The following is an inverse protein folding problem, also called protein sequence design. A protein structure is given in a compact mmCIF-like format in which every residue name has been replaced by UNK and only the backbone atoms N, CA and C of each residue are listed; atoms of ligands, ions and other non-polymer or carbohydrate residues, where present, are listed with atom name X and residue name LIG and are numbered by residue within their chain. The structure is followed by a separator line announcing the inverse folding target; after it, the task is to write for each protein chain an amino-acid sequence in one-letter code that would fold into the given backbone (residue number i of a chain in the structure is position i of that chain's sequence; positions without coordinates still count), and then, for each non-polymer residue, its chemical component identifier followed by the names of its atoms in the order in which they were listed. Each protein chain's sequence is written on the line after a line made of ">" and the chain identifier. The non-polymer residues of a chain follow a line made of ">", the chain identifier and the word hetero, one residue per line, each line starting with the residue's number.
data_IF_174632318754
#
_entry.id   IF_174632318754
#
_cell.length_a   1.000
_cell.length_b   1.000
_cell.length_c   1.000
_cell.angle_alpha   90.00
_cell.angle_beta   90.00
_cell.angle_gamma   90.00
#
_symmetry.space_group_name_H-M   'P 1'
#
loop_
_entity.id
_entity.type
_entity.pdbx_description
1 polymer ?
#
# COMPACT_ATOMS: atom_id res chain seq x y z
N UNK A 1 16.64 21.91 -23.96
CA UNK A 1 15.91 21.16 -23.35
C UNK A 1 14.95 20.76 -23.43
N UNK A 2 14.13 19.35 -24.16
CA UNK A 2 13.04 19.50 -24.22
C UNK A 2 11.99 19.25 -22.61
N UNK A 3 10.93 19.60 -22.82
CA UNK A 3 10.46 19.97 -21.41
C UNK A 3 9.29 18.76 -21.48
N UNK A 4 9.68 17.68 -21.01
CA UNK A 4 8.49 16.53 -20.79
C UNK A 4 7.98 16.99 -19.62
N UNK A 5 6.50 16.22 -19.81
CA UNK A 5 5.55 16.23 -18.24
C UNK A 5 6.29 15.18 -17.61
N UNK A 6 6.13 14.67 -16.01
CA UNK A 6 6.38 13.93 -15.32
C UNK A 6 5.80 12.19 -15.91
N UNK A 7 4.50 12.80 -16.38
CA UNK A 7 3.63 11.15 -16.94
C UNK A 7 4.28 10.62 -18.30
N UNK A 8 5.18 11.54 -19.50
CA UNK A 8 5.76 11.55 -20.40
C UNK A 8 7.52 11.08 -19.75
N UNK A 9 8.00 11.48 -19.08
CA UNK A 9 9.16 10.81 -18.38
C UNK A 9 8.85 9.58 -17.44
N UNK A 10 7.99 9.00 -17.08
CA UNK A 10 7.47 7.96 -16.40
C UNK A 10 6.98 6.95 -17.53
N UNK A 11 6.62 7.39 -18.41
CA UNK A 11 6.48 6.21 -19.63
C UNK A 11 7.48 5.87 -20.38
N UNK A 12 8.39 6.82 -20.90
CA UNK A 12 9.53 6.41 -21.02
C UNK A 12 10.84 5.56 -19.95
N UNK A 13 10.52 5.66 -19.12
CA UNK A 13 11.26 5.04 -17.67
C UNK A 13 10.66 3.72 -18.08
N UNK A 14 9.83 3.38 -18.05
CA UNK A 14 8.96 1.93 -17.92
C UNK A 14 9.09 1.00 -19.54
N UNK A 15 9.04 1.77 -20.32
CA UNK A 15 9.08 1.55 -22.07
C UNK A 15 10.96 1.54 -22.31
N UNK A 16 11.54 1.94 -21.27
CA UNK A 16 12.95 1.79 -21.82
C UNK A 16 13.73 2.63 -23.17
N UNK A 17 12.86 3.81 -22.91
CA UNK A 17 12.88 4.52 -23.70
C UNK A 17 13.91 6.12 -23.62
N UNK A 18 14.61 5.41 -23.15
CA UNK A 18 16.09 6.89 -22.79
C UNK A 18 14.84 8.34 -21.96
N UNK A 19 14.18 8.00 -21.06
CA UNK A 19 13.99 9.23 -20.12
C UNK A 19 15.25 9.97 -19.96
N UNK A 20 14.39 11.35 -19.47
CA UNK A 20 15.32 12.33 -18.75
C UNK A 20 16.32 12.54 -17.30
N UNK A 21 15.47 11.60 -16.52
CA UNK A 21 15.97 11.02 -15.20
C UNK A 21 14.99 10.07 -15.12
N UNK A 22 15.65 9.23 -14.23
CA UNK A 22 14.76 8.25 -13.44
C UNK A 22 14.09 8.45 -12.70
N UNK A 23 12.32 8.31 -12.40
CA UNK A 23 11.66 8.39 -11.14
C UNK A 23 11.68 7.99 -10.25
N UNK A 24 11.95 8.56 -9.14
CA UNK A 24 12.21 8.22 -7.81
C UNK A 24 10.49 8.46 -6.85
N UNK A 25 10.83 7.60 -5.40
CA UNK A 25 10.17 8.23 -4.88
C UNK A 25 10.40 7.56 -3.64
N UNK A 26 10.40 8.06 -2.62
CA UNK A 26 11.24 7.16 -0.88
C UNK A 26 9.30 6.83 -0.20
N UNK A 27 8.90 5.53 0.29
CA UNK A 27 7.94 4.97 0.71
C UNK A 27 8.06 4.64 1.68
N UNK A 28 8.03 5.17 3.72
CA UNK A 28 7.75 4.80 4.26
C UNK A 28 6.65 4.35 5.30
N UNK A 29 6.09 2.91 5.26
CA UNK A 29 4.85 3.00 5.98
C UNK A 29 4.82 2.65 7.64
N UNK A 30 5.20 3.82 8.35
CA UNK A 30 5.11 3.65 9.39
C UNK A 30 3.82 2.59 10.28
N UNK A 31 3.36 2.39 9.94
CA UNK A 31 2.26 1.58 10.62
C UNK A 31 2.86 0.35 10.64
N UNK A 32 3.62 -0.56 9.91
CA UNK A 32 4.30 -1.59 10.05
C UNK A 32 5.77 -1.90 10.28
N UNK A 33 5.93 -0.46 11.24
CA UNK A 33 7.13 -0.68 11.83
C UNK A 33 7.10 -1.09 13.13
N UNK A 34 7.81 -2.38 13.82
CA UNK A 34 8.01 -2.50 15.44
C UNK A 34 8.26 -1.35 16.45
N UNK A 35 9.13 -0.41 15.55
CA UNK A 35 9.91 0.64 16.40
C UNK A 35 8.60 1.14 16.26
N UNK A 36 8.13 2.31 17.08
CA UNK A 36 7.13 3.42 17.04
C UNK A 36 7.66 4.82 17.79
N UNK A 37 8.66 5.59 17.42
CA UNK A 37 8.63 6.59 18.28
C UNK A 37 8.48 7.93 17.15
N UNK A 38 7.93 8.68 17.52
CA UNK A 38 7.26 9.93 16.81
C UNK A 38 8.71 10.93 16.27
N UNK A 39 9.69 10.74 17.14
CA UNK A 39 11.01 11.56 16.83
C UNK A 39 11.63 11.26 15.53
N UNK A 40 11.51 10.02 15.43
CA UNK A 40 12.15 9.24 14.30
C UNK A 40 11.05 9.25 13.33
N UNK A 41 10.02 9.29 13.20
CA UNK A 41 8.70 9.39 12.40
C UNK A 41 8.93 11.00 11.63
N UNK A 42 8.66 11.56 12.47
CA UNK A 42 9.29 13.35 12.53
C UNK A 42 10.21 13.30 11.31
N UNK A 43 11.41 12.49 11.54
CA UNK A 43 12.80 13.33 11.45
C UNK A 43 12.40 12.38 10.05
N UNK A 44 12.14 10.90 9.54
CA UNK A 44 11.66 10.42 8.15
C UNK A 44 10.95 11.21 7.78
N UNK A 45 9.83 11.66 8.00
CA UNK A 45 9.27 12.70 7.08
C UNK A 45 9.68 13.82 6.46
N UNK A 46 10.19 14.50 7.40
CA UNK A 46 11.79 15.65 6.70
C UNK A 46 12.54 15.39 5.76
N UNK A 47 13.18 13.97 6.23
CA UNK A 47 14.19 13.89 5.35
C UNK A 47 13.57 13.41 3.67
N UNK A 48 12.39 13.13 3.83
CA UNK A 48 11.44 12.44 2.65
C UNK A 48 10.64 13.16 1.66
N UNK A 49 10.29 14.55 2.26
CA UNK A 49 10.06 15.90 2.03
C UNK A 49 11.12 16.28 0.89
N UNK A 50 12.29 16.07 1.55
CA UNK A 50 13.57 16.93 0.99
C UNK A 50 13.79 16.13 -0.54
N UNK A 51 13.31 14.73 -0.74
CA UNK A 51 13.24 14.04 -1.96
C UNK A 51 12.39 13.99 -2.94
N UNK A 52 12.56 13.77 -4.36
CA UNK A 52 11.73 13.78 -5.34
C UNK A 52 10.33 12.70 -4.65
N UNK A 53 9.24 13.36 -5.48
CA UNK A 53 8.37 12.28 -5.27
C UNK A 53 7.58 12.22 -6.86
N UNK A 54 8.20 11.56 -8.00
CA UNK A 54 8.04 11.09 -9.03
C UNK A 54 5.63 10.41 -9.52
N UNK A 55 5.71 9.75 -8.16
CA UNK A 55 4.77 8.80 -8.69
C UNK A 55 3.45 9.02 -7.62
N UNK A 56 1.82 8.92 -7.99
CA UNK A 56 1.26 8.98 -7.43
C UNK A 56 0.77 7.50 -6.81
N UNK A 57 0.27 7.17 -5.58
CA UNK A 57 0.06 5.81 -5.07
C UNK A 57 -1.45 5.60 -4.68
N UNK A 58 -2.30 4.52 -4.65
CA UNK A 58 -3.12 4.26 -4.60
C UNK A 58 -3.49 2.65 -4.30
N UNK A 59 -3.94 1.93 -3.08
CA UNK A 59 -3.71 0.74 -3.26
C UNK A 59 -5.30 0.46 -3.79
N UNK A 60 -5.89 -0.64 -4.42
CA UNK A 60 -7.59 -1.27 -4.64
C UNK A 60 -7.31 -2.10 -3.61
N UNK A 61 -6.38 -2.27 -2.71
CA UNK A 61 -7.06 -3.56 -1.53
C UNK A 61 -8.09 -3.16 -0.67
N UNK A 62 -9.08 -4.25 -0.68
CA UNK A 62 -10.14 -3.66 -0.09
C UNK A 62 -10.48 -4.77 1.85
N UNK A 63 -11.20 -4.14 2.33
CA UNK A 63 -10.96 -5.37 3.78
C UNK A 63 -12.58 -5.78 3.30
N UNK A 64 -12.62 -6.96 3.57
CA UNK A 64 -13.83 -7.79 4.11
C UNK A 64 -14.85 -7.82 5.55
N UNK A 65 -13.75 -7.33 6.73
CA UNK A 65 -13.69 -6.67 7.88
C UNK A 65 -12.84 -5.64 8.10
N UNK A 66 -13.88 -4.34 7.82
CA UNK A 66 -12.60 -3.04 8.49
C UNK A 66 -11.96 -2.93 9.73
N UNK A 67 -11.35 -2.47 9.96
CA UNK A 67 -10.69 -2.15 11.13
C UNK A 67 -11.11 -1.97 12.36
N UNK A 68 -11.16 -3.00 13.30
CA UNK A 68 -11.92 -2.13 14.46
C UNK A 68 -11.33 -2.20 16.03
N UNK A 69 -10.85 -0.97 16.61
CA UNK A 69 -10.70 -1.04 17.88
C UNK A 69 -10.59 -2.47 19.13
N UNK A 70 -9.76 -2.67 19.36
CA UNK A 70 -9.77 -3.96 20.24
C UNK A 70 -8.44 -3.41 21.37
N UNK A 71 -8.98 -2.45 22.54
CA UNK A 71 -8.34 -1.63 23.73
C UNK A 71 -7.36 -0.68 22.75
N UNK A 72 -6.41 -1.01 22.91
CA UNK A 72 -5.46 0.24 21.89
C UNK A 72 -5.10 -0.22 21.04
N UNK A 73 -5.46 -1.34 20.28
CA UNK A 73 -4.88 -2.48 19.46
C UNK A 73 -5.91 -2.22 18.47
N UNK A 74 -5.54 -2.55 17.13
CA UNK A 74 -7.11 -2.28 15.79
C UNK A 74 -6.73 -4.19 15.43
N UNK A 75 -7.91 -4.49 14.63
CA UNK A 75 -7.79 -5.44 14.05
C UNK A 75 -8.77 -5.42 12.99
N UNK A 76 -8.37 -6.40 12.04
CA UNK A 76 -9.33 -6.44 10.87
C UNK A 76 -9.03 -7.66 9.86
N UNK A 77 -9.60 -7.95 8.67
CA UNK A 77 -9.29 -8.75 7.73
C UNK A 77 -9.74 -8.61 6.69
N UNK A 78 -8.94 -8.52 5.55
CA UNK A 78 -8.46 -8.17 4.28
C UNK A 78 -9.26 -8.81 3.43
N UNK A 79 -9.54 -8.46 2.08
CA UNK A 79 -10.01 -9.21 1.17
C UNK A 79 -9.67 -10.50 0.98
N UNK A 80 -8.51 -11.31 1.51
CA UNK A 80 -8.20 -12.17 0.90
C UNK A 80 -8.44 -13.16 2.12
N UNK A 81 -9.10 -12.57 2.81
CA UNK A 81 -9.65 -13.18 4.15
C UNK A 81 -8.39 -13.22 5.55
N UNK A 82 -6.92 -12.81 5.43
CA UNK A 82 -6.19 -12.92 5.95
C UNK A 82 -6.16 -11.53 7.19
N UNK A 83 -6.68 -12.72 8.76
CA UNK A 83 -7.09 -11.62 9.74
C UNK A 83 -5.67 -10.64 10.38
N UNK A 84 -5.66 -9.69 10.52
CA UNK A 84 -4.48 -8.89 10.48
C UNK A 84 -4.72 -8.49 11.93
N UNK A 85 -4.03 -8.36 12.86
CA UNK A 85 -3.61 -7.36 14.26
C UNK A 85 -2.78 -6.33 13.98
N UNK A 86 -2.37 -5.60 14.75
CA UNK A 86 -1.94 -4.32 15.22
C UNK A 86 -1.63 -4.44 16.80
N UNK A 87 -0.55 -5.09 17.30
CA UNK A 87 0.07 -5.31 18.99
C UNK A 87 0.84 -4.58 19.46
N UNK A 88 1.04 -3.26 19.22
CA UNK A 88 2.12 -2.24 19.36
C UNK A 88 2.91 -2.74 19.09
N UNK A 89 3.30 -3.59 17.97
CA UNK A 89 4.50 -3.89 17.13
C UNK A 89 4.69 -3.53 15.69
N UNK A 90 3.70 -3.20 15.12
CA UNK A 90 3.34 -2.77 14.13
C UNK A 90 1.99 -3.70 13.36
N UNK A 91 1.86 -3.35 12.07
CA UNK A 91 0.46 -4.84 11.73
C UNK A 91 1.60 -6.16 11.52
N UNK A 92 0.54 -7.13 11.70
CA UNK A 92 1.00 -8.55 11.18
C UNK A 92 -0.20 -9.20 10.85
N UNK A 93 0.06 -10.15 10.45
CA UNK A 93 -1.20 -10.93 10.17
C UNK A 93 -1.09 -12.14 11.25
N UNK A 94 -2.25 -12.29 11.31
CA UNK A 94 -2.56 -13.21 12.72
C UNK A 94 -3.06 -14.77 12.30
N UNK A 95 -4.09 -14.38 10.93
CA UNK A 95 -3.87 -15.84 10.69
C UNK A 95 -4.00 -16.02 9.27
N UNK A 96 -4.48 -17.20 8.17
CA UNK A 96 -4.58 -16.96 6.85
C UNK A 96 -5.39 -18.05 6.03
N UNK A 97 -6.21 -18.12 5.47
CA UNK A 97 -7.13 -18.73 4.83
C UNK A 97 -6.41 -20.47 4.33
N UNK A 98 -4.80 -20.51 3.73
CA UNK A 98 -3.84 -21.50 3.17
C UNK A 98 -3.24 -21.79 4.28
N UNK A 99 -3.45 -21.25 5.67
CA UNK A 99 -2.23 -21.67 6.68
C UNK A 99 -1.94 -23.14 6.78
N UNK A 100 -2.84 -24.25 6.06
CA UNK A 100 -2.60 -25.78 6.06
C UNK A 100 -2.30 -25.83 5.09
N UNK A 101 -1.95 -25.11 4.04
CA UNK A 101 -1.61 -25.63 2.83
C UNK A 101 -2.26 -24.93 1.46
N UNK A 102 -1.70 -25.96 0.09
CA UNK A 102 -2.35 -25.28 -1.26
C UNK A 102 -3.18 -26.04 -1.34
N UNK A 103 -3.69 -27.43 0.02
CA UNK A 103 -4.88 -28.21 -0.26
C UNK A 103 -6.34 -27.43 -0.59
N UNK A 104 -6.47 -26.31 0.68
CA UNK A 104 -7.21 -25.33 0.82
C UNK A 104 -7.74 -24.75 -0.26
N UNK A 105 -6.86 -23.88 -1.26
CA UNK A 105 -7.21 -23.50 -2.51
C UNK A 105 -8.86 -24.25 -2.86
N UNK A 106 -8.81 -24.88 -2.75
CA UNK A 106 -9.74 -26.26 -3.82
C UNK A 106 -11.04 -25.71 -3.30
N UNK A 107 -11.27 -25.13 -1.73
CA UNK A 107 -12.35 -24.33 -1.26
C UNK A 107 -12.28 -22.69 -0.70
N UNK A 108 -11.04 -22.07 -1.55
CA UNK A 108 -10.41 -21.02 -1.15
C UNK A 108 -11.47 -20.16 -2.22
N UNK A 109 -12.24 -19.00 -1.77
CA UNK A 109 -12.80 -18.06 -2.43
C UNK A 109 -12.03 -16.91 -2.62
N UNK A 110 -11.35 -16.48 -4.00
CA UNK A 110 -10.70 -15.84 -3.74
C UNK A 110 -11.15 -14.33 -3.75
N UNK A 111 -10.88 -12.91 -3.65
CA UNK A 111 -11.50 -12.04 -4.40
C UNK A 111 -12.07 -11.26 -5.42
N UNK A 112 -12.84 -10.90 -5.86
CA UNK A 112 -13.94 -10.08 -7.06
C UNK A 112 -13.16 -9.74 -7.20
N UNK A 113 -12.19 -9.57 -8.51
CA UNK A 113 -11.15 -7.90 -8.99
C UNK A 113 -12.15 -6.63 -9.70
N UNK A 114 -13.81 -7.22 -9.57
CA UNK A 114 -14.62 -6.25 -9.94
C UNK A 114 -15.34 -5.81 -9.08
N UNK A 115 -14.89 -6.18 -7.97
CA UNK A 115 -15.84 -5.70 -6.78
C UNK A 115 -16.19 -4.21 -6.31
N UNK A 116 -17.53 -3.85 -6.62
CA UNK A 116 -17.95 -2.40 -6.64
C UNK A 116 -17.36 -1.57 -5.41
N UNK A 117 -16.25 -0.21 -5.89
CA UNK A 117 -15.92 0.66 -5.53
C UNK A 117 -14.29 0.12 -5.59
N UNK A 118 -13.79 -0.97 -5.55
CA UNK A 118 -12.18 -1.54 -5.70
C UNK A 118 -11.27 -0.24 -6.32
N UNK A 119 -12.10 0.47 -7.09
CA UNK A 119 -11.00 1.90 -8.15
C UNK A 119 -11.49 3.11 -7.28
N UNK A 120 -12.66 3.45 -6.48
CA UNK A 120 -12.92 4.41 -6.19
C UNK A 120 -11.54 5.32 -5.46
N UNK A 121 -10.61 5.05 -4.88
CA UNK A 121 -9.34 5.62 -4.27
C UNK A 121 -8.45 6.08 -6.16
N UNK A 122 -8.70 4.74 -6.55
CA UNK A 122 -7.87 5.24 -7.88
C UNK A 122 -8.35 6.72 -8.26
N UNK A 123 -9.76 6.24 -8.51
CA UNK A 123 -10.97 7.57 -9.80
C UNK A 123 -10.58 8.46 -8.91
N UNK A 124 -10.27 8.77 -7.43
CA UNK A 124 -10.53 10.22 -6.99
C UNK A 124 -8.84 11.04 -6.90
N UNK A 125 -8.12 9.99 -7.12
CA UNK A 125 -6.74 11.09 -7.15
C UNK A 125 -6.49 11.16 -8.96
N UNK A 126 -7.27 10.22 -9.47
CA UNK A 126 -7.12 10.70 -10.68
C UNK A 126 -7.49 12.31 -11.67
N UNK A 127 -8.76 12.40 -10.88
CA UNK A 127 -9.35 13.68 -10.91
C UNK A 127 -8.97 14.57 -10.23
N UNK A 128 -8.11 14.49 -9.30
CA UNK A 128 -7.58 15.61 -8.86
C UNK A 128 -6.31 16.20 -9.42
#
# INVERSE_FOLDING_TARGET
>A
MTRYSGRENYRRAITFSSPAYLPVRLGVHFPWLIERDERKERRIQELAAAFPDDFYEADPAMNLRPPERVGDLYRWTDEWGVDWAEEGRGMKPCSHPLASGYEALSSYRFPDPYAPGRFAQIDRVLES
#
